data_IF_820035209996
#
_entry.id   IF_820035209996
#
_cell.length_a   1.000
_cell.length_b   1.000
_cell.length_c   1.000
_cell.angle_alpha   90.00
_cell.angle_beta   90.00
_cell.angle_gamma   90.00
#
_symmetry.space_group_name_H-M   'P 1'
#
loop_
_entity.id
_entity.type
_entity.pdbx_description
1 polymer ?
#
# COMPACT_ATOMS: atom_id res chain seq x y z
N UNK A 1 10.44 17.31 28.71
CA UNK A 1 9.12 16.98 28.42
C UNK A 1 8.05 16.31 29.01
N UNK A 2 7.04 16.54 29.05
CA UNK A 2 6.09 15.37 29.39
C UNK A 2 5.51 14.03 28.76
N UNK A 3 5.88 13.00 29.64
CA UNK A 3 5.92 11.72 28.81
C UNK A 3 4.25 11.24 28.33
N UNK A 4 3.12 12.05 29.07
CA UNK A 4 1.87 12.25 27.96
C UNK A 4 2.03 12.96 26.75
N UNK A 5 3.15 14.15 26.55
CA UNK A 5 2.83 14.53 25.59
C UNK A 5 3.62 14.05 24.37
N UNK A 6 4.71 13.12 24.89
CA UNK A 6 5.52 11.86 23.56
C UNK A 6 4.32 10.99 23.46
N UNK A 7 3.90 10.10 24.24
CA UNK A 7 3.02 9.25 23.83
C UNK A 7 1.64 9.64 23.34
N UNK A 8 0.98 10.79 23.12
CA UNK A 8 0.00 11.52 22.26
C UNK A 8 0.83 11.85 20.83
N UNK A 9 1.99 12.43 20.86
CA UNK A 9 2.48 12.89 19.81
C UNK A 9 2.91 11.39 18.63
N UNK A 10 3.21 10.18 19.55
CA UNK A 10 4.21 9.07 18.69
C UNK A 10 2.49 8.39 18.28
N UNK A 11 1.26 8.85 19.33
CA UNK A 11 0.52 7.67 18.44
C UNK A 11 -0.43 8.59 17.54
N UNK A 12 -0.14 10.11 17.15
CA UNK A 12 -0.73 10.90 16.29
C UNK A 12 0.14 10.71 15.33
N UNK A 13 1.53 10.49 15.21
CA UNK A 13 2.00 9.91 14.09
C UNK A 13 2.06 8.39 13.53
N UNK A 14 1.57 7.94 14.27
CA UNK A 14 1.50 6.21 14.07
C UNK A 14 0.07 6.01 13.26
N UNK A 15 -1.16 7.11 13.42
CA UNK A 15 -1.92 7.49 13.00
C UNK A 15 -2.25 7.65 11.93
N UNK A 16 -1.40 9.21 11.61
CA UNK A 16 -1.02 9.76 10.48
C UNK A 16 -0.08 8.64 9.04
N UNK A 17 1.01 7.78 9.81
CA UNK A 17 1.12 6.81 9.31
C UNK A 17 0.43 5.88 8.39
N UNK A 18 -0.22 5.39 9.37
CA UNK A 18 -0.84 4.54 8.68
C UNK A 18 -2.39 4.54 7.85
N UNK A 19 -2.73 5.71 8.34
CA UNK A 19 -3.41 6.65 7.23
C UNK A 19 -2.80 6.68 5.86
N UNK A 20 -1.61 7.17 5.64
CA UNK A 20 -1.00 7.22 4.75
C UNK A 20 -0.66 5.84 3.73
N UNK A 21 -0.77 4.88 4.69
CA UNK A 21 -0.68 3.30 3.90
C UNK A 21 -1.98 3.27 3.40
N UNK A 22 -3.09 3.15 4.02
CA UNK A 22 -4.61 3.13 3.63
C UNK A 22 -4.47 4.30 2.45
N UNK A 23 -3.88 4.92 2.12
CA UNK A 23 -4.72 5.91 1.16
C UNK A 23 -3.52 5.22 -0.49
N UNK A 24 -2.20 4.86 0.42
CA UNK A 24 -1.72 4.88 -1.03
C UNK A 24 -2.21 3.41 -1.07
N UNK A 25 -2.33 2.45 -0.72
CA UNK A 25 -3.00 1.27 -0.79
C UNK A 25 -3.91 1.44 -1.97
N UNK A 26 -5.14 2.34 -1.30
CA UNK A 26 -6.22 2.80 -2.04
C UNK A 26 -6.00 2.90 -3.72
N UNK A 27 -5.18 3.90 -3.65
CA UNK A 27 -4.27 4.58 -4.94
C UNK A 27 -4.15 3.40 -5.93
N UNK A 28 -3.33 2.38 -5.44
CA UNK A 28 -2.75 1.20 -5.83
C UNK A 28 -4.06 0.34 -7.08
N UNK A 29 -5.28 0.11 -6.00
CA UNK A 29 -5.96 -0.39 -6.09
C UNK A 29 -6.99 0.20 -7.20
N UNK A 30 -6.82 1.32 -6.94
CA UNK A 30 -7.94 2.38 -7.78
C UNK A 30 -7.12 2.35 -9.52
N UNK A 31 -5.76 2.26 -9.43
CA UNK A 31 -5.39 1.99 -10.60
C UNK A 31 -5.34 1.10 -11.02
N UNK A 32 -4.78 0.34 -10.60
CA UNK A 32 -5.19 -1.18 -11.21
C UNK A 32 -6.44 -1.58 -11.50
N UNK A 33 -7.83 -0.80 -11.01
CA UNK A 33 -8.86 -1.12 -11.90
C UNK A 33 -9.60 -0.50 -12.98
N UNK A 34 -7.94 0.85 -13.26
CA UNK A 34 -8.29 1.39 -14.26
C UNK A 34 -7.74 1.10 -15.50
N UNK A 35 -7.09 -0.23 -15.35
CA UNK A 35 -6.56 -1.13 -16.38
C UNK A 35 -5.49 -0.16 -17.16
N UNK A 36 -4.46 0.27 -16.79
CA UNK A 36 -3.66 0.83 -17.55
C UNK A 36 -3.92 2.71 -17.89
N UNK A 37 -5.37 2.95 -17.76
CA UNK A 37 -5.71 4.50 -18.42
C UNK A 37 -5.32 5.11 -17.04
N UNK A 38 -4.59 6.34 -17.93
CA UNK A 38 -4.20 7.43 -17.30
C UNK A 38 -5.36 8.55 -16.25
N UNK A 39 -4.75 8.51 -15.07
CA UNK A 39 -6.11 9.33 -14.45
C UNK A 39 -5.01 10.43 -13.94
N UNK A 40 -5.91 11.72 -14.06
CA UNK A 40 -4.92 13.37 -13.59
C UNK A 40 -5.08 13.10 -12.30
N UNK A 41 -3.74 13.75 -11.05
CA UNK A 41 -3.96 13.98 -10.31
C UNK A 41 -5.11 14.40 -9.65
N UNK A 42 -5.55 15.84 -10.31
CA UNK A 42 -6.70 16.46 -9.65
C UNK A 42 -8.02 15.48 -9.86
N UNK A 43 -8.20 14.45 -10.82
CA UNK A 43 -9.32 13.35 -10.10
C UNK A 43 -8.91 12.63 -8.84
N UNK A 44 -7.52 11.88 -8.65
CA UNK A 44 -7.66 11.29 -7.63
C UNK A 44 -7.71 12.04 -6.41
N UNK A 45 -7.09 13.19 -6.59
CA UNK A 45 -7.17 14.35 -5.18
C UNK A 45 -8.85 14.47 -4.96
N UNK A 46 -9.26 14.73 -5.55
CA UNK A 46 -11.09 15.11 -5.26
C UNK A 46 -11.74 13.31 -5.17
N UNK A 47 -11.25 12.11 -5.33
CA UNK A 47 -12.16 10.83 -5.14
C UNK A 47 -11.55 10.80 -3.69
N UNK A 48 -9.80 11.35 -3.45
CA UNK A 48 -9.61 10.95 -1.96
C UNK A 48 -9.84 11.57 -0.64
N UNK A 49 -10.66 13.09 -1.19
CA UNK A 49 -10.19 14.46 -0.31
C UNK A 49 -9.25 14.31 -0.10
N UNK A 50 -7.96 14.89 -0.86
CA UNK A 50 -6.70 15.55 -0.42
C UNK A 50 -6.80 16.69 -1.54
N UNK A 51 -5.66 16.96 -1.84
CA UNK A 51 -5.07 18.22 -2.56
C UNK A 51 -3.94 17.14 -3.33
N UNK A 52 -4.34 17.16 -4.77
CA UNK A 52 -3.16 17.27 -5.91
C UNK A 52 -1.99 17.14 -5.21
N UNK A 53 -0.79 17.90 -4.33
CA UNK A 53 0.05 17.51 -4.13
C UNK A 53 0.08 17.02 -3.32
N UNK A 54 -0.57 16.19 -2.20
CA UNK A 54 -0.69 14.92 -1.35
C UNK A 54 -0.94 13.52 -2.62
N UNK A 55 -1.62 13.43 -2.98
CA UNK A 55 -1.05 12.34 -4.44
C UNK A 55 0.27 12.44 -5.38
N UNK A 56 0.11 13.57 -5.49
CA UNK A 56 2.18 13.18 -6.07
C UNK A 56 2.83 13.37 -5.33
N UNK A 57 2.75 13.23 -4.32
CA UNK A 57 3.59 12.77 -3.11
C UNK A 57 3.55 11.24 -2.71
N UNK A 58 2.25 10.88 -2.64
CA UNK A 58 2.50 9.42 -2.35
C UNK A 58 2.40 8.55 -3.37
N UNK A 59 2.27 9.29 -4.67
CA UNK A 59 2.84 8.48 -6.30
C UNK A 59 4.56 8.39 -6.27
N UNK A 60 5.38 9.40 -6.05
CA UNK A 60 6.63 9.47 -5.90
C UNK A 60 6.69 8.66 -4.41
N UNK A 61 6.43 8.44 -3.63
CA UNK A 61 7.03 7.72 -2.28
C UNK A 61 6.65 6.17 -2.99
N UNK A 62 5.74 5.93 -3.70
CA UNK A 62 5.40 4.58 -4.11
C UNK A 62 6.37 4.17 -5.13
N UNK A 63 6.75 5.30 -6.06
CA UNK A 63 7.23 5.29 -7.01
C UNK A 63 9.42 5.04 -6.43
N UNK A 64 9.05 5.37 -5.66
CA UNK A 64 10.74 4.96 -5.02
C UNK A 64 10.60 3.50 -4.45
N UNK A 65 9.53 3.63 -3.48
CA UNK A 65 9.13 1.62 -3.22
C UNK A 65 9.60 0.73 -4.32
N UNK A 66 8.93 1.10 -5.57
CA UNK A 66 9.24 0.18 -6.76
C UNK A 66 8.01 -0.45 -7.24
N UNK A 67 6.86 0.86 -6.81
CA UNK A 67 5.50 -0.17 -7.84
C UNK A 67 5.99 0.97 -8.86
N UNK A 68 5.37 0.14 -9.74
CA UNK A 68 5.34 0.19 -11.44
C UNK A 68 4.57 1.70 -11.58
N UNK A 69 4.06 2.83 -11.46
CA UNK A 69 3.46 3.91 -11.76
C UNK A 69 4.50 4.55 -13.10
N UNK A 70 3.36 4.97 -13.87
CA UNK A 70 3.67 5.70 -14.71
C UNK A 70 3.29 7.16 -14.83
N UNK A 71 4.27 8.18 -15.02
CA UNK A 71 3.51 9.19 -14.26
C UNK A 71 4.03 10.55 -15.37
N UNK A 72 2.84 11.28 -16.33
CA UNK A 72 3.27 12.00 -17.59
C UNK A 72 2.78 13.86 -16.82
N UNK A 73 3.57 14.36 -16.62
CA UNK A 73 2.89 16.11 -16.64
C UNK A 73 1.90 16.49 -17.93
N UNK A 74 1.51 17.88 -17.26
CA UNK A 74 1.07 18.63 -18.26
C UNK A 74 -0.04 18.22 -18.19
N UNK A 75 -0.97 18.80 -19.68
CA UNK A 75 -2.29 18.47 -20.46
C UNK A 75 -2.50 17.26 -21.06
N UNK A 76 -3.70 16.40 -20.52
CA UNK A 76 -3.82 15.26 -20.80
C UNK A 76 -2.54 14.02 -19.96
N UNK A 77 -2.13 14.74 -18.83
CA UNK A 77 -0.66 13.47 -17.78
C UNK A 77 -2.02 13.20 -16.58
N UNK A 78 -1.07 12.69 -15.97
CA UNK A 78 -1.77 12.15 -14.54
C UNK A 78 -0.69 10.73 -14.73
N UNK A 79 -1.60 10.17 -13.34
CA UNK A 79 -0.95 8.50 -12.97
C UNK A 79 -1.80 7.64 -13.80
N UNK A 80 -0.67 6.68 -14.09
CA UNK A 80 -1.25 4.88 -14.68
C UNK A 80 -0.30 4.15 -13.82
N UNK A 81 -0.80 2.65 -13.87
CA UNK A 81 -0.31 1.30 -13.11
C UNK A 81 0.27 1.18 -14.41
N UNK A 82 1.76 0.33 -14.90
CA UNK A 82 1.88 0.04 -16.25
C UNK A 82 1.26 -1.30 -15.98
N UNK A 83 0.84 -2.03 -16.84
CA UNK A 83 0.67 -3.49 -17.12
C UNK A 83 1.50 -4.40 -16.40
N UNK A 84 0.80 -5.30 -16.02
CA UNK A 84 1.55 -6.09 -15.02
C UNK A 84 1.00 -7.58 -15.50
N UNK A 85 1.05 -8.71 -15.05
CA UNK A 85 0.12 -9.83 -15.24
C UNK A 85 -1.01 -10.14 -13.85
N UNK A 86 -2.14 -10.40 -13.87
CA UNK A 86 -2.80 -10.54 -12.94
C UNK A 86 -2.34 -11.09 -11.42
N UNK A 87 -1.55 -11.88 -11.79
CA UNK A 87 -0.58 -12.42 -10.68
C UNK A 87 0.55 -12.42 -10.60
N UNK A 88 1.22 -12.43 -9.68
CA UNK A 88 2.47 -12.35 -9.17
C UNK A 88 2.91 -13.49 -8.24
N UNK A 89 4.00 -14.41 -9.02
CA UNK A 89 4.46 -15.14 -8.24
C UNK A 89 6.04 -15.62 -7.51
N UNK A 90 6.03 -15.30 -6.75
CA UNK A 90 7.30 -15.24 -5.83
C UNK A 90 7.58 -16.73 -4.30
N UNK A 91 9.14 -16.61 -5.03
CA UNK A 91 9.24 -17.56 -3.61
C UNK A 91 10.24 -17.18 -2.74
N UNK A 92 9.68 -17.10 -1.40
CA UNK A 92 10.34 -16.56 -0.34
C UNK A 92 11.18 -17.49 0.93
N UNK A 93 11.93 -17.20 1.17
CA UNK A 93 12.22 -18.17 2.33
C UNK A 93 11.39 -17.64 3.76
N UNK A 94 11.83 -18.41 4.86
CA UNK A 94 11.19 -18.23 5.95
C UNK A 94 11.16 -16.86 6.95
N UNK A 95 12.49 -16.36 6.86
CA UNK A 95 12.66 -15.40 7.93
C UNK A 95 12.30 -14.37 6.87
N UNK A 96 12.32 -14.20 5.02
CA UNK A 96 11.64 -13.11 4.51
C UNK A 96 9.75 -13.27 4.62
N UNK A 97 9.58 -14.57 4.42
CA UNK A 97 7.76 -14.53 4.94
C UNK A 97 7.30 -13.91 6.11
N UNK A 98 8.08 -14.16 6.90
CA UNK A 98 7.98 -13.64 8.36
C UNK A 98 7.84 -11.87 8.60
N UNK A 99 9.04 -11.70 7.84
CA UNK A 99 9.13 -10.15 7.93
C UNK A 99 8.15 -9.62 7.58
N UNK A 100 7.72 -10.24 6.10
CA UNK A 100 6.15 -9.41 5.67
C UNK A 100 5.11 -9.77 6.80
N UNK A 101 4.71 -10.70 7.58
CA UNK A 101 3.96 -10.97 8.30
C UNK A 101 3.99 -9.66 9.63
N UNK A 102 5.10 -9.72 10.02
CA UNK A 102 5.61 -8.96 10.79
C UNK A 102 5.13 -7.37 10.40
N UNK A 103 5.51 -7.02 8.97
CA UNK A 103 4.69 -5.91 8.93
C UNK A 103 3.54 -5.28 8.67
N UNK A 104 2.79 -5.94 8.17
CA UNK A 104 1.97 -6.08 7.95
C UNK A 104 0.89 -6.28 9.08
N UNK A 105 1.28 -7.32 10.54
CA UNK A 105 0.64 -7.29 11.99
C UNK A 105 0.89 -5.70 11.96
N UNK A 106 1.91 -5.21 11.85
CA UNK A 106 2.13 -3.98 12.70
C UNK A 106 1.01 -2.69 12.09
N UNK A 107 0.83 -2.72 10.96
CA UNK A 107 -0.23 -2.09 10.22
C UNK A 107 -1.34 -2.28 10.23
N UNK A 108 -1.54 -3.38 11.03
CA UNK A 108 -3.20 -4.06 11.09
C UNK A 108 -3.56 -5.04 10.11
N UNK A 109 -3.97 -6.56 10.50
CA UNK A 109 -4.30 -6.80 9.30
C UNK A 109 -6.07 -6.99 8.49
N UNK A 110 -6.23 -5.62 8.60
CA UNK A 110 -7.58 -4.93 8.06
C UNK A 110 -7.04 -3.64 7.81
N UNK A 111 -6.18 -3.16 7.41
CA UNK A 111 -6.05 -1.73 6.85
C UNK A 111 -6.58 -2.02 5.23
N UNK A 112 -6.42 -3.02 4.62
CA UNK A 112 -6.84 -3.14 3.19
C UNK A 112 -7.76 -4.46 2.66
N UNK A 113 -8.49 -4.65 1.90
CA UNK A 113 -8.40 -6.54 1.80
C UNK A 113 -7.66 -6.92 0.96
N UNK A 114 -6.71 -6.36 0.47
CA UNK A 114 -5.74 -6.51 -0.67
C UNK A 114 -4.62 -6.97 0.64
N UNK A 115 -4.52 -6.47 2.18
CA UNK A 115 -3.28 -6.53 2.93
C UNK A 115 -4.02 -7.96 3.68
N UNK A 116 -5.15 -8.02 3.72
CA UNK A 116 -5.84 -8.95 4.73
C UNK A 116 -5.73 -10.15 3.92
N UNK A 117 -5.59 -10.02 2.64
CA UNK A 117 -5.83 -10.93 1.83
C UNK A 117 -3.85 -11.79 1.68
N UNK A 118 -3.47 -11.19 1.43
CA UNK A 118 -1.84 -11.51 1.43
C UNK A 118 -1.66 -12.12 2.60
N UNK A 119 -2.12 -11.16 4.06
CA UNK A 119 -1.78 -12.06 5.23
C UNK A 119 -2.33 -13.51 5.01
N UNK A 120 -3.39 -13.74 4.79
CA UNK A 120 -3.96 -15.04 5.01
C UNK A 120 -3.10 -15.85 3.80
N UNK A 121 -2.89 -15.68 3.04
CA UNK A 121 -1.84 -16.24 1.98
C UNK A 121 -0.24 -16.60 3.15
N UNK A 122 0.04 -15.60 3.27
CA UNK A 122 1.25 -15.96 3.57
C UNK A 122 1.50 -17.48 4.98
N UNK A 123 -0.21 -17.03 6.24
CA UNK A 123 -0.27 -17.48 6.80
C UNK A 123 -0.25 -19.34 6.24
N UNK A 124 -1.36 -19.51 5.20
CA UNK A 124 -1.45 -20.95 5.24
C UNK A 124 -0.34 -21.20 4.58
N UNK A 125 0.74 -20.67 3.84
CA UNK A 125 1.83 -20.94 3.45
C UNK A 125 3.08 -21.45 4.03
N UNK A 126 3.15 -21.09 5.51
CA UNK A 126 4.04 -21.07 6.68
C UNK A 126 3.26 -22.06 7.50
N UNK A 127 2.21 -22.09 7.64
CA UNK A 127 1.49 -22.75 9.02
C UNK A 127 1.72 -24.13 8.76
N UNK A 128 1.52 -24.99 10.03
CA UNK A 128 1.60 -26.48 10.11
C UNK A 128 1.12 -27.29 9.01
N UNK A 129 1.87 -28.15 8.26
CA UNK A 129 0.96 -29.06 7.50
C UNK A 129 0.58 -29.85 7.36
N UNK A 130 -0.66 -29.80 6.83
CA UNK A 130 -1.65 -30.93 8.07
C UNK A 130 -1.16 -32.52 7.53
N UNK A 131 -0.50 -32.50 6.71
CA UNK A 131 0.48 -33.90 6.68
C UNK A 131 0.93 -34.66 7.90
N UNK A 132 1.18 -34.13 8.82
CA UNK A 132 1.36 -34.39 10.47
C UNK A 132 0.58 -34.90 11.48
N UNK A 133 -0.42 -35.16 10.64
CA UNK A 133 -1.63 -35.61 11.31
C UNK A 133 -2.29 -37.18 11.59
#
# INVERSE_FOLDING_TARGET
MDQRIRLAAASRDGFLALRRVERQQALIERLHAARAERISLDTLANEFGVSARTVARDVERLRFSGVPLDVRRGRGGGVSLRPAPAEVAIVFDLPEAAALMSSLTTLGPTVTESAASAMRKLAAAIGPSDADS
#
